data_IF_437126662971
#
_entry.id   IF_437126662971
#
_cell.length_a   1.000
_cell.length_b   1.000
_cell.length_c   1.000
_cell.angle_alpha   90.00
_cell.angle_beta   90.00
_cell.angle_gamma   90.00
#
_symmetry.space_group_name_H-M   'P 1'
#
loop_
_entity.id
_entity.type
_entity.pdbx_description
1 polymer ?
#
# COMPACT_ATOMS: atom_id res chain seq x y z
N UNK A 1 -7.78 -20.79 20.07
CA UNK A 1 -7.60 -20.54 18.17
C UNK A 1 -7.93 -18.82 18.02
N UNK A 2 -6.58 -18.23 17.10
CA UNK A 2 -7.19 -16.89 16.73
C UNK A 2 -7.34 -16.99 15.38
N UNK A 3 -8.67 -17.18 14.96
CA UNK A 3 -8.37 -16.85 13.35
C UNK A 3 -7.77 -15.96 13.08
N UNK A 4 -7.05 -16.11 12.08
CA UNK A 4 -5.98 -15.52 11.27
C UNK A 4 -6.76 -15.13 10.18
N UNK A 5 -7.09 -13.63 10.51
CA UNK A 5 -8.07 -12.88 9.70
C UNK A 5 -7.15 -12.64 8.32
N UNK A 6 -7.79 -13.63 7.08
CA UNK A 6 -7.27 -13.64 5.75
C UNK A 6 -7.42 -11.87 5.53
N UNK A 7 -6.42 -11.66 5.04
CA UNK A 7 -5.99 -10.58 4.29
C UNK A 7 -6.68 -10.53 2.91
N UNK A 8 -7.73 -9.49 2.84
CA UNK A 8 -8.11 -9.14 1.46
C UNK A 8 -8.51 -7.88 0.45
N UNK A 9 -8.93 -8.00 -0.43
CA UNK A 9 -8.55 -6.54 -1.09
C UNK A 9 -10.51 -6.01 -0.75
N UNK A 10 -10.38 -5.30 -1.47
CA UNK A 10 -11.82 -5.17 -1.24
C UNK A 10 -13.30 -5.32 -1.62
N UNK A 11 -12.54 -6.21 -2.75
CA UNK A 11 -14.06 -7.08 -3.12
C UNK A 11 -14.15 -8.67 -2.20
N UNK A 12 -13.19 -8.72 -1.29
CA UNK A 12 -12.76 -10.18 -0.65
C UNK A 12 -12.13 -11.09 -1.37
N UNK A 13 -11.09 -10.54 -2.07
CA UNK A 13 -10.12 -11.45 -2.75
C UNK A 13 -8.95 -11.58 -1.63
N UNK A 14 -8.24 -12.69 -1.82
CA UNK A 14 -7.30 -12.95 -0.77
C UNK A 14 -6.00 -12.32 -0.88
N UNK A 15 -5.40 -11.45 -0.55
CA UNK A 15 -3.80 -11.08 -0.70
C UNK A 15 -2.59 -11.49 -0.37
N UNK A 16 -1.91 -11.88 -1.23
CA UNK A 16 -0.63 -12.15 -0.99
C UNK A 16 0.86 -11.75 -0.88
N UNK A 17 2.07 -11.85 -0.34
CA UNK A 17 3.09 -11.36 -0.47
C UNK A 17 3.31 -11.45 -2.08
N UNK A 18 3.60 -10.37 -2.93
CA UNK A 18 3.84 -11.04 -4.39
C UNK A 18 3.01 -10.97 -4.95
N UNK A 19 2.23 -10.62 -4.45
CA UNK A 19 0.44 -10.10 -5.46
C UNK A 19 0.81 -8.35 -5.88
N UNK A 20 0.46 -8.11 -7.38
CA UNK A 20 0.58 -6.85 -7.32
C UNK A 20 -1.10 -6.21 -7.07
N UNK A 21 -0.95 -4.98 -6.51
CA UNK A 21 -2.57 -4.23 -5.89
C UNK A 21 -2.40 -2.42 -6.59
N UNK A 22 -3.71 -2.35 -6.77
CA UNK A 22 -3.38 -0.87 -7.05
C UNK A 22 -4.23 -0.54 -5.91
N UNK A 23 -3.59 0.83 -5.60
CA UNK A 23 -3.71 1.21 -4.74
C UNK A 23 -5.24 2.55 -4.82
N UNK A 24 -5.82 2.34 -3.92
CA UNK A 24 -7.30 3.13 -4.28
C UNK A 24 -7.25 4.62 -3.01
N UNK A 25 -6.63 4.40 -2.07
CA UNK A 25 -6.37 5.33 -1.03
C UNK A 25 -5.59 5.20 -0.11
N UNK A 26 -4.82 5.99 0.56
CA UNK A 26 -4.19 6.22 1.79
C UNK A 26 -4.52 6.70 3.16
N UNK A 27 -4.29 6.12 4.10
CA UNK A 27 -4.15 7.38 5.16
C UNK A 27 -3.20 7.86 5.82
N UNK A 28 -3.12 9.44 5.77
CA UNK A 28 -2.29 10.53 5.66
C UNK A 28 -2.61 11.10 7.38
N UNK A 29 -1.48 11.43 7.93
CA UNK A 29 -1.12 12.27 9.21
C UNK A 29 -1.72 14.07 8.60
N UNK A 30 -2.73 14.00 9.70
CA UNK A 30 -3.09 15.46 9.11
C UNK A 30 -1.77 16.83 9.54
N UNK A 31 -0.77 16.91 9.90
CA UNK A 31 0.26 17.05 10.46
C UNK A 31 1.56 16.98 9.51
N UNK A 32 1.49 16.15 7.91
CA UNK A 32 2.52 15.52 7.45
C UNK A 32 2.60 16.94 6.37
N UNK A 33 3.54 17.20 6.16
CA UNK A 33 4.52 18.33 5.28
C UNK A 33 3.92 18.00 3.58
N UNK A 34 3.12 19.22 3.09
CA UNK A 34 3.14 19.34 1.54
C UNK A 34 3.59 18.35 0.23
N UNK A 35 4.91 18.29 0.60
CA UNK A 35 5.58 17.67 -0.26
C UNK A 35 5.58 15.87 0.08
N UNK A 36 5.85 15.65 1.17
CA UNK A 36 5.41 14.29 1.82
C UNK A 36 4.31 14.28 1.27
N UNK A 37 3.42 14.78 1.89
CA UNK A 37 1.83 14.54 1.58
C UNK A 37 1.71 14.10 -0.15
N UNK A 38 2.02 14.96 -1.11
CA UNK A 38 1.93 14.51 -2.55
C UNK A 38 2.69 13.22 -2.92
N UNK A 39 3.82 12.77 -2.59
CA UNK A 39 4.80 11.87 -2.86
C UNK A 39 3.36 10.83 -2.35
N UNK A 40 2.69 10.45 -1.33
CA UNK A 40 2.01 9.78 -0.73
C UNK A 40 0.86 9.45 -2.00
N UNK A 41 -0.04 11.01 -2.15
CA UNK A 41 -1.34 11.01 -3.07
C UNK A 41 -0.80 10.51 -4.47
N UNK A 42 0.28 10.94 -4.83
CA UNK A 42 0.89 9.93 -6.30
C UNK A 42 0.43 8.83 -6.57
N UNK A 43 0.94 7.77 -4.93
CA UNK A 43 0.60 6.01 -5.00
C UNK A 43 -1.13 5.91 -5.19
N UNK A 44 -1.75 6.86 -5.17
CA UNK A 44 -3.21 6.29 -5.80
C UNK A 44 -3.22 6.06 -6.93
N UNK A 45 -3.72 5.21 -7.10
CA UNK A 45 -4.05 4.76 -8.33
C UNK A 45 -2.65 3.32 -9.37
N UNK A 46 -1.87 4.04 -8.11
CA UNK A 46 -0.73 2.97 -9.10
C UNK A 46 -0.79 1.61 -8.73
N UNK A 47 -0.12 0.73 -9.68
CA UNK A 47 0.50 -0.91 -9.13
C UNK A 47 1.21 -1.35 -8.50
N UNK A 48 1.33 -1.72 -7.31
CA UNK A 48 2.47 -2.11 -6.86
C UNK A 48 2.08 -2.98 -6.27
N UNK A 49 3.78 -4.51 -5.87
CA UNK A 49 3.68 -5.28 -5.39
C UNK A 49 3.48 -5.09 -3.75
N UNK A 50 3.06 -6.45 -3.24
CA UNK A 50 3.02 -6.17 -1.45
C UNK A 50 4.45 -6.84 -1.38
N UNK A 51 5.05 -6.20 -0.46
CA UNK A 51 6.06 -6.60 -0.22
C UNK A 51 6.16 -7.67 1.61
N UNK A 52 4.93 -7.12 2.31
CA UNK A 52 5.10 -7.82 3.75
C UNK A 52 3.36 -7.84 3.65
N UNK A 53 2.76 -8.57 4.60
CA UNK A 53 1.57 -8.31 5.64
C UNK A 53 2.14 -7.70 7.26
N UNK A 54 1.83 -7.06 7.86
CA UNK A 54 1.84 -6.90 9.10
C UNK A 54 0.59 -7.63 10.08
N UNK A 55 1.27 -7.04 11.42
CA UNK A 55 0.39 -7.95 12.55
C UNK A 55 -1.20 -7.49 12.76
N UNK A 56 -1.17 -6.17 11.94
CA UNK A 56 -2.24 -5.26 12.19
C UNK A 56 -3.04 -6.02 10.84
N UNK A 57 -2.89 -6.77 9.66
CA UNK A 57 -3.70 -6.95 8.66
C UNK A 57 -3.09 -6.26 7.49
N UNK A 58 -2.18 -5.63 7.05
CA UNK A 58 -2.22 -4.11 6.28
C UNK A 58 -0.88 -4.85 5.66
N UNK A 59 -1.57 -4.96 3.88
CA UNK A 59 -0.08 -4.88 3.15
C UNK A 59 0.63 -3.99 2.50
N UNK A 60 1.81 -4.17 2.99
CA UNK A 60 3.03 -3.02 2.62
C UNK A 60 2.92 -3.02 1.26
N UNK A 61 3.29 -1.95 0.52
CA UNK A 61 3.73 -1.55 -0.91
C UNK A 61 4.52 -0.66 -0.58
N UNK A 62 5.89 -0.86 -1.66
CA UNK A 62 6.31 0.21 -1.57
C UNK A 62 6.58 1.09 -3.03
N UNK A 63 7.02 2.49 -3.22
CA UNK A 63 7.03 3.40 -4.61
C UNK A 63 8.59 3.79 -4.12
N UNK A 64 9.34 3.56 -5.21
CA UNK A 64 10.58 3.93 -5.80
C UNK A 64 10.60 5.46 -6.58
N UNK A 65 11.48 6.10 -5.71
CA UNK A 65 11.37 7.42 -6.51
C UNK A 65 12.37 8.07 -7.00
N UNK A 66 12.73 8.41 -8.29
CA UNK A 66 14.14 8.79 -9.24
C UNK A 66 13.59 10.77 -8.77
N UNK A 67 14.49 11.34 -7.78
CA UNK A 67 14.35 12.69 -6.92
C UNK A 67 15.64 12.97 -7.74
N UNK A 68 15.92 14.15 -7.80
CA UNK A 68 16.97 15.46 -8.56
C UNK A 68 18.78 15.02 -7.55
N UNK A 69 18.32 14.73 -6.17
CA UNK A 69 19.93 14.75 -5.30
C UNK A 69 19.80 12.81 -5.17
N UNK A 70 18.95 12.24 -5.59
CA UNK A 70 19.04 10.81 -5.36
C UNK A 70 17.83 9.94 -5.77
N UNK A 71 17.86 8.62 -4.54
CA UNK A 71 16.65 8.09 -4.43
C UNK A 71 15.82 8.12 -2.97
N UNK A 72 14.04 8.06 -3.32
CA UNK A 72 13.45 8.17 -2.30
C UNK A 72 12.68 7.23 -2.10
N UNK A 73 12.14 6.63 -1.07
CA UNK A 73 10.86 5.48 -1.38
C UNK A 73 9.50 6.16 -0.29
N UNK A 74 8.48 5.67 -0.72
CA UNK A 74 7.71 5.75 0.07
C UNK A 74 6.92 4.43 0.27
N UNK A 75 6.55 3.69 1.47
CA UNK A 75 5.88 2.64 1.98
C UNK A 75 4.84 3.31 2.62
N UNK A 76 3.62 2.36 2.24
CA UNK A 76 2.63 2.48 2.50
C UNK A 76 1.80 1.11 3.28
N UNK A 77 1.18 0.85 4.22
CA UNK A 77 0.40 0.11 4.67
C UNK A 77 -1.12 0.59 4.61
N UNK A 78 -1.56 -0.74 3.42
CA UNK A 78 -2.99 -0.31 2.62
C UNK A 78 -3.97 -1.49 3.94
N UNK A 79 -5.15 -1.09 4.14
CA UNK A 79 -6.02 -1.64 4.46
C UNK A 79 -6.94 -2.08 3.46
N UNK A 80 -7.80 -3.22 3.78
CA UNK A 80 -8.46 -3.96 2.45
C UNK A 80 -9.26 -2.83 2.04
N UNK A 81 -10.00 -2.00 2.14
CA UNK A 81 -10.72 -1.05 1.09
C UNK A 81 -9.37 -0.31 0.73
N UNK A 82 -8.32 -0.02 0.52
CA UNK A 82 -7.61 1.09 0.48
C UNK A 82 -6.53 0.41 -0.84
N UNK A 83 -7.17 -1.26 -1.18
CA UNK A 83 -6.71 -1.65 -2.25
C UNK A 83 -7.73 -2.74 -3.49
N UNK A 84 -6.63 -3.02 -4.05
CA UNK A 84 -7.60 -4.34 -5.44
C UNK A 84 -6.66 -5.03 -6.29
N UNK A 85 -6.57 -6.25 -6.15
CA UNK A 85 -5.76 -7.28 -6.57
C UNK A 85 -5.99 -7.10 -8.24
N UNK A 86 -4.95 -6.96 -8.76
CA UNK A 86 -4.94 -6.53 -10.05
C UNK A 86 -3.94 -8.07 -10.23
N UNK A 87 -3.02 -8.60 -10.22
CA UNK A 87 -2.26 -9.96 -10.49
C UNK A 87 -1.60 -10.46 -9.34
N UNK A 88 -1.75 -11.62 -9.41
CA UNK A 88 -1.34 -12.85 -8.39
C UNK A 88 -0.08 -13.64 -9.49
#
# INVERSE_FOLDING_TARGET
MQELATLTDKHGTPIAVGDEVRVLSVTLDSDMEDDEREMFEFMIGAICEVERVDDQGRAWVTMWWSCGDGNATTSVGLERHQMEIVRR
#
